data_IF_016408033148
#
_entry.id   IF_016408033148
#
_cell.length_a   1.000
_cell.length_b   1.000
_cell.length_c   1.000
_cell.angle_alpha   90.00
_cell.angle_beta   90.00
_cell.angle_gamma   90.00
#
_symmetry.space_group_name_H-M   'P 1'
#
loop_
_entity.id
_entity.type
_entity.pdbx_description
1 polymer ?
#
# COMPACT_ATOMS: atom_id res chain seq x y z
N UNK A 1 12.11 51.25 13.96
CA UNK A 1 13.07 49.71 13.27
C UNK A 1 13.28 48.77 13.59
N UNK A 2 13.80 48.90 14.98
CA UNK A 2 14.54 47.84 15.60
C UNK A 2 13.73 46.72 15.80
N UNK A 3 12.40 47.41 16.70
CA UNK A 3 11.50 46.48 17.19
C UNK A 3 10.76 45.57 16.00
N UNK A 4 10.91 46.34 14.76
CA UNK A 4 9.89 45.64 13.35
C UNK A 4 10.87 44.22 13.22
N UNK A 5 12.96 44.97 13.20
CA UNK A 5 13.18 43.81 12.77
C UNK A 5 13.14 42.13 13.94
N UNK A 6 13.01 42.64 14.93
CA UNK A 6 12.79 42.01 16.38
C UNK A 6 11.85 40.78 15.51
N UNK A 7 10.83 41.47 15.70
CA UNK A 7 9.65 40.92 14.95
C UNK A 7 9.34 40.10 13.90
N UNK A 8 10.02 41.27 13.12
CA UNK A 8 9.89 39.97 11.92
C UNK A 8 11.22 38.50 11.77
N UNK A 9 12.28 38.79 12.80
CA UNK A 9 13.27 37.57 13.25
C UNK A 9 12.24 36.48 13.54
N UNK A 10 11.35 36.95 15.08
CA UNK A 10 11.17 35.78 15.68
C UNK A 10 9.83 35.33 14.87
N UNK A 11 9.10 35.98 14.53
CA UNK A 11 7.99 35.16 12.81
C UNK A 11 8.93 34.55 12.56
N UNK A 12 9.94 34.58 11.46
CA UNK A 12 10.94 33.43 10.92
C UNK A 12 11.01 32.20 11.66
N UNK A 13 11.51 32.83 12.90
CA UNK A 13 11.99 31.68 13.60
C UNK A 13 11.32 30.20 14.00
N UNK A 14 9.53 30.87 13.83
CA UNK A 14 8.42 30.15 14.21
C UNK A 14 7.94 29.51 13.37
N UNK A 15 8.25 30.46 11.73
CA UNK A 15 7.34 29.26 10.82
C UNK A 15 8.58 28.73 10.07
N UNK A 16 9.81 28.49 9.69
CA UNK A 16 11.12 27.85 10.38
C UNK A 16 11.06 26.30 11.19
N UNK A 17 10.32 26.92 12.35
CA UNK A 17 10.47 25.78 13.59
C UNK A 17 8.90 25.04 13.12
N UNK A 18 8.00 25.37 12.32
CA UNK A 18 6.78 24.79 11.99
C UNK A 18 7.04 24.05 10.83
N UNK A 19 7.85 24.71 10.02
CA UNK A 19 8.03 24.18 8.63
C UNK A 19 9.56 22.44 9.22
N UNK A 20 9.57 22.65 10.09
CA UNK A 20 10.96 21.51 10.42
C UNK A 20 9.97 20.38 11.19
N UNK A 21 9.02 21.11 11.98
CA UNK A 21 7.75 19.78 12.19
C UNK A 21 7.25 19.08 11.06
N UNK A 22 6.33 19.99 10.48
CA UNK A 22 5.80 19.77 9.40
C UNK A 22 6.18 18.23 8.51
N UNK A 23 7.88 18.42 8.06
CA UNK A 23 8.74 17.90 7.65
C UNK A 23 9.10 16.47 8.60
N UNK A 24 8.97 16.34 9.70
CA UNK A 24 9.54 15.16 10.42
C UNK A 24 7.70 14.17 10.29
N UNK A 25 6.38 15.09 10.49
CA UNK A 25 5.00 14.60 10.05
C UNK A 25 4.92 14.32 8.70
N UNK A 26 5.68 14.64 7.94
CA UNK A 26 5.57 14.11 6.27
C UNK A 26 6.44 12.96 6.57
N UNK A 27 7.65 12.64 6.50
CA UNK A 27 8.18 11.31 6.84
C UNK A 27 7.77 10.24 7.66
N UNK A 28 7.01 10.52 8.64
CA UNK A 28 6.55 9.75 9.33
C UNK A 28 5.41 9.12 9.31
N UNK A 29 4.58 9.95 8.70
CA UNK A 29 3.15 9.60 7.70
C UNK A 29 3.42 8.68 6.93
N UNK A 30 4.85 8.57 5.88
CA UNK A 30 5.01 8.07 4.66
C UNK A 30 5.62 6.63 5.45
N UNK A 31 5.99 6.83 6.36
CA UNK A 31 6.75 5.73 7.20
C UNK A 31 5.09 4.62 7.49
N UNK A 32 4.57 5.31 8.37
CA UNK A 32 3.18 4.41 8.82
C UNK A 32 2.57 4.54 7.41
N UNK A 33 2.05 4.44 6.89
CA UNK A 33 1.38 4.22 5.09
C UNK A 33 2.38 2.89 4.76
N UNK A 34 3.86 3.05 4.66
CA UNK A 34 4.74 1.71 4.31
C UNK A 34 4.45 0.59 5.47
N UNK A 35 4.41 0.49 6.35
CA UNK A 35 4.44 -0.43 7.32
C UNK A 35 2.85 -0.57 7.61
N UNK A 36 2.32 -0.01 7.32
CA UNK A 36 0.37 -0.90 7.10
C UNK A 36 0.45 -1.94 5.65
N UNK A 37 1.45 -1.48 4.62
CA UNK A 37 1.58 -2.03 3.14
C UNK A 37 2.28 -3.45 3.62
N UNK A 38 3.10 -2.92 4.38
CA UNK A 38 4.09 -4.13 4.93
C UNK A 38 3.62 -5.31 5.78
N UNK A 39 2.42 -5.08 6.62
CA UNK A 39 2.20 -6.21 7.78
C UNK A 39 0.76 -6.53 6.61
N UNK A 40 0.16 -6.26 5.21
CA UNK A 40 -0.65 -6.81 4.78
C UNK A 40 -0.02 -8.08 4.26
N UNK A 41 1.35 -7.52 3.45
CA UNK A 41 1.76 -8.59 2.74
C UNK A 41 2.20 -9.95 3.90
N UNK A 42 3.34 -9.20 4.62
CA UNK A 42 3.63 -9.87 5.47
C UNK A 42 2.87 -11.34 6.29
N UNK A 43 1.75 -10.97 7.07
CA UNK A 43 1.01 -11.45 7.60
C UNK A 43 -0.17 -12.51 7.08
N UNK A 44 -0.95 -11.97 5.35
CA UNK A 44 -1.49 -12.38 4.52
C UNK A 44 -1.10 -13.22 3.18
N UNK A 45 -0.31 -12.20 2.48
CA UNK A 45 -0.04 -12.42 1.05
C UNK A 45 1.08 -13.12 1.23
N UNK A 46 2.11 -12.98 1.45
CA UNK A 46 3.16 -13.38 1.52
C UNK A 46 2.98 -14.86 1.39
N UNK A 47 2.46 -15.80 2.70
CA UNK A 47 2.27 -16.89 2.72
C UNK A 47 1.71 -17.42 1.67
N UNK A 48 0.91 -17.05 0.90
CA UNK A 48 -0.06 -17.66 0.28
C UNK A 48 0.09 -17.31 -1.64
N UNK A 49 1.47 -16.48 -1.54
CA UNK A 49 1.70 -16.43 -2.84
C UNK A 49 1.85 -17.06 -4.27
N UNK A 50 2.19 -18.22 -3.66
CA UNK A 50 2.82 -19.50 -4.93
C UNK A 50 1.34 -20.46 -4.84
N UNK A 51 0.38 -19.97 -3.97
CA UNK A 51 -1.07 -20.99 -4.12
C UNK A 51 -1.99 -20.55 -5.43
N UNK A 52 -2.18 -21.59 -6.13
CA UNK A 52 -2.92 -21.49 -6.87
C UNK A 52 -4.97 -20.44 -6.65
N UNK A 53 -5.06 -21.29 -4.99
CA UNK A 53 -5.93 -20.96 -4.41
C UNK A 53 -5.97 -19.82 -3.35
N UNK A 54 -4.89 -19.16 -4.04
CA UNK A 54 -4.55 -17.87 -3.00
C UNK A 54 -5.64 -16.68 -3.16
N UNK A 55 -7.02 -16.61 -3.92
CA UNK A 55 -8.00 -15.81 -4.29
C UNK A 55 -9.14 -16.35 -2.65
N UNK A 56 -8.97 -17.32 -1.82
CA UNK A 56 -9.64 -18.20 -1.15
C UNK A 56 -9.37 -18.48 0.29
N UNK A 57 -7.57 -18.78 0.20
CA UNK A 57 -6.47 -18.50 1.23
C UNK A 57 -6.35 -17.48 2.02
N UNK A 58 -6.18 -16.74 1.40
CA UNK A 58 -6.32 -15.28 2.19
C UNK A 58 -6.91 -14.88 3.10
N UNK A 59 -7.18 -14.89 3.75
CA UNK A 59 -8.08 -14.43 4.63
C UNK A 59 -8.78 -12.98 4.61
N UNK A 60 -10.43 -12.80 4.31
CA UNK A 60 -10.94 -11.54 4.47
C UNK A 60 -10.23 -10.95 6.15
N UNK A 61 -10.39 -9.73 5.46
CA UNK A 61 -9.85 -8.73 6.85
C UNK A 61 -10.87 -7.72 7.30
N UNK A 62 -10.38 -7.36 8.69
CA UNK A 62 -11.51 -6.02 9.21
C UNK A 62 -10.97 -4.84 8.37
N UNK A 63 -12.60 -3.88 8.36
CA UNK A 63 -11.96 -2.94 7.44
C UNK A 63 -11.05 -1.99 7.75
N UNK A 64 -10.00 -1.74 6.88
CA UNK A 64 -8.90 -0.78 7.39
C UNK A 64 -9.67 0.90 7.51
N UNK A 65 -9.21 1.69 8.53
CA UNK A 65 -9.63 2.92 8.40
C UNK A 65 -8.61 3.96 7.12
N UNK A 66 -9.49 4.58 6.60
CA UNK A 66 -8.69 5.06 5.03
C UNK A 66 -8.16 6.59 6.19
N UNK A 67 -8.58 7.17 6.95
CA UNK A 67 -8.24 8.02 7.20
C UNK A 67 -7.07 8.09 8.23
N UNK A 68 -6.74 6.77 8.47
CA UNK A 68 -5.57 6.36 9.38
C UNK A 68 -4.77 6.87 8.81
N UNK A 69 -3.47 7.34 9.56
CA UNK A 69 -1.93 8.33 8.82
C UNK A 69 -1.89 9.09 7.65
N UNK A 70 -3.00 9.27 7.55
CA UNK A 70 -3.26 10.08 6.57
C UNK A 70 -2.71 12.24 6.48
N UNK A 71 -1.82 12.65 5.92
CA UNK A 71 -1.53 14.24 6.40
C UNK A 71 -2.52 15.09 5.65
N UNK A 72 -2.84 15.97 5.95
CA UNK A 72 -3.35 16.77 5.27
C UNK A 72 -2.45 17.75 4.49
N UNK A 73 -2.75 18.67 3.15
CA UNK A 73 -2.24 19.35 2.15
C UNK A 73 -2.01 20.87 3.07
N UNK A 74 -3.09 20.93 3.97
CA UNK A 74 -2.23 22.53 4.72
C UNK A 74 -1.31 22.40 5.97
N UNK A 75 -0.82 20.69 6.15
CA UNK A 75 0.34 20.48 7.05
C UNK A 75 1.70 20.87 6.34
N UNK A 76 1.63 21.09 4.96
CA UNK A 76 2.82 20.61 4.20
C UNK A 76 2.89 22.29 3.58
N UNK A 77 2.70 23.23 2.97
CA UNK A 77 2.45 24.26 2.99
C UNK A 77 4.20 24.81 2.67
N UNK A 78 4.88 24.96 3.48
CA UNK A 78 6.56 25.14 3.39
C UNK A 78 6.83 24.66 1.74
N UNK A 79 6.47 23.29 1.69
CA UNK A 79 6.73 22.85 0.36
C UNK A 79 6.84 23.67 -0.93
N UNK A 80 5.62 24.26 -0.75
CA UNK A 80 5.26 25.29 -2.03
C UNK A 80 6.50 26.39 -2.29
N UNK A 81 6.92 27.21 -1.12
CA UNK A 81 8.10 28.28 -1.57
C UNK A 81 9.20 28.04 -2.45
N UNK A 82 9.28 26.87 -2.90
CA UNK A 82 10.06 26.71 -3.77
C UNK A 82 10.01 24.93 -5.18
N UNK A 83 10.90 25.71 -6.37
CA UNK A 83 10.12 24.21 -6.92
C UNK A 83 10.34 22.92 -6.66
N UNK A 84 11.70 22.49 -5.76
CA UNK A 84 11.60 20.97 -5.91
C UNK A 84 10.49 20.77 -4.58
N UNK A 85 10.42 21.45 -3.70
CA UNK A 85 9.16 21.43 -2.53
C UNK A 85 8.28 20.83 -3.33
N UNK A 86 7.35 21.48 -4.33
CA UNK A 86 5.90 21.51 -5.25
C UNK A 86 6.49 20.48 -5.93
N UNK A 87 7.48 19.86 -6.19
CA UNK A 87 7.18 18.45 -6.79
C UNK A 87 7.64 17.11 -5.60
N UNK A 88 7.89 17.18 -4.62
CA UNK A 88 7.87 16.45 -3.86
C UNK A 88 6.49 16.13 -3.15
N UNK A 89 5.89 17.70 -2.85
CA UNK A 89 4.32 17.75 -2.68
C UNK A 89 3.77 16.53 -3.53
N UNK A 90 3.56 17.14 -4.44
CA UNK A 90 3.08 16.24 -5.93
C UNK A 90 3.22 14.70 -5.74
N UNK A 91 4.52 14.28 -5.69
CA UNK A 91 4.74 13.26 -5.31
C UNK A 91 3.99 12.43 -4.07
N UNK A 92 4.28 13.39 -2.87
CA UNK A 92 3.59 12.96 -1.66
C UNK A 92 1.96 12.57 -1.62
N UNK A 93 1.43 13.29 -2.29
CA UNK A 93 -0.19 13.15 -2.81
C UNK A 93 -0.63 12.41 -3.70
N UNK A 94 0.27 11.74 -4.81
CA UNK A 94 0.33 10.48 -5.51
C UNK A 94 0.23 9.63 -4.99
N UNK A 95 1.33 9.32 -3.82
CA UNK A 95 1.59 8.58 -3.32
C UNK A 95 0.05 8.42 -2.16
N UNK A 96 0.31 9.42 -1.29
CA UNK A 96 -1.29 8.99 -0.43
C UNK A 96 -2.32 8.70 -1.28
N UNK A 97 -2.87 9.02 -2.43
CA UNK A 97 -3.93 8.17 -3.00
C UNK A 97 -4.12 6.95 -3.39
N UNK A 98 -2.50 6.38 -4.03
CA UNK A 98 -2.55 5.19 -3.83
C UNK A 98 -2.93 4.69 -2.83
N UNK A 99 -1.91 4.83 -1.85
CA UNK A 99 -2.77 4.26 -0.42
C UNK A 99 -3.76 4.22 -0.38
N UNK A 100 -4.67 5.01 -0.37
CA UNK A 100 -5.72 4.94 0.20
C UNK A 100 -6.62 4.05 -0.74
N UNK A 101 -6.43 4.30 -2.11
CA UNK A 101 -6.75 3.08 -3.10
C UNK A 101 -6.85 1.87 -2.79
N UNK A 102 -5.23 1.45 -2.37
CA UNK A 102 -4.84 0.32 -2.08
C UNK A 102 -6.01 -0.32 -1.38
N UNK A 103 -5.88 0.42 -0.02
CA UNK A 103 -6.85 -0.07 1.01
C UNK A 103 -8.38 -0.42 0.73
N UNK A 104 -8.83 0.50 0.10
CA UNK A 104 -10.31 0.91 -0.65
C UNK A 104 -10.44 -0.92 -1.27
N UNK A 105 -10.02 -0.70 -2.24
CA UNK A 105 -9.36 -2.44 -3.01
C UNK A 105 -9.80 -3.36 -1.76
N UNK A 106 -8.95 -3.41 -0.99
CA UNK A 106 -8.64 -4.03 -0.15
C UNK A 106 -9.82 -4.23 1.11
N UNK A 107 -10.40 -3.14 1.26
CA UNK A 107 -11.83 -3.50 1.91
C UNK A 107 -12.64 -4.14 0.86
N UNK A 108 -13.24 -4.01 -0.57
CA UNK A 108 -13.74 -4.39 -1.36
C UNK A 108 -13.67 -5.98 -2.10
N UNK A 109 -12.65 -6.13 -1.74
CA UNK A 109 -12.02 -8.05 -2.03
C UNK A 109 -12.51 -8.37 -0.48
N UNK A 110 -12.72 -7.76 0.79
CA UNK A 110 -12.75 -8.54 2.16
C UNK A 110 -14.25 -8.43 1.97
N UNK A 111 -15.34 -7.87 1.95
CA UNK A 111 -16.55 -7.53 1.43
C UNK A 111 -16.93 -8.91 0.87
N UNK A 112 -16.78 -8.67 -0.63
CA UNK A 112 -16.42 -9.85 -1.60
C UNK A 112 -16.68 -10.95 -0.77
N UNK A 113 -15.78 -11.24 -0.25
CA UNK A 113 -14.95 -12.89 0.29
C UNK A 113 -16.08 -13.23 1.61
N UNK A 114 -15.90 -12.00 2.25
CA UNK A 114 -17.51 -12.03 3.71
C UNK A 114 -18.92 -12.64 2.96
N UNK A 115 -19.31 -12.06 2.25
CA UNK A 115 -20.84 -11.69 1.77
C UNK A 115 -20.85 -12.26 0.70
N UNK A 116 -20.56 -13.06 0.14
CA UNK A 116 -20.22 -13.96 -1.31
C UNK A 116 -20.14 -15.17 -1.07
N UNK A 117 -18.38 -14.74 -0.87
CA UNK A 117 -17.81 -16.27 -1.06
C UNK A 117 -17.69 -17.25 0.15
N UNK A 118 -17.80 -16.47 1.55
CA UNK A 118 -17.68 -17.61 2.64
C UNK A 118 -19.16 -18.77 2.36
N UNK A 119 -20.31 -17.43 2.63
CA UNK A 119 -21.50 -18.00 2.44
C UNK A 119 -22.06 -18.93 1.31
N UNK A 120 -21.70 -18.46 0.20
CA UNK A 120 -21.45 -19.75 -0.66
C UNK A 120 -21.10 -21.26 -0.56
N UNK A 121 -19.68 -20.97 -0.12
CA UNK A 121 -18.45 -22.42 0.49
C UNK A 121 -19.54 -23.17 1.69
N UNK A 122 -20.08 -22.18 2.25
CA UNK A 122 -21.00 -22.83 3.73
C UNK A 122 -22.13 -23.88 3.05
N UNK A 123 -23.05 -22.79 2.13
CA UNK A 123 -23.97 -24.02 1.78
C UNK A 123 -23.78 -24.67 0.45
N UNK A 124 -22.53 -25.28 -0.28
CA UNK A 124 -21.90 -26.62 -1.30
C UNK A 124 -21.88 -27.47 -0.37
N UNK A 125 -21.89 -27.34 0.90
CA UNK A 125 -21.74 -28.76 2.04
C UNK A 125 -20.06 -29.21 1.80
N UNK A 126 -19.43 -28.37 1.35
CA UNK A 126 -18.19 -28.72 0.94
C UNK A 126 -17.99 -28.70 2.91
N UNK A 127 -17.00 -29.78 3.09
CA UNK A 127 -16.18 -30.35 4.34
C UNK A 127 -15.22 -29.06 4.77
N UNK A 128 -14.70 -28.14 5.64
CA UNK A 128 -13.81 -27.63 5.82
C UNK A 128 -12.49 -28.53 5.77
N UNK A 129 -11.43 -28.60 5.44
CA UNK A 129 -10.24 -29.45 5.37
C UNK A 129 -10.28 -30.30 4.56
N UNK A 130 -11.24 -30.68 3.62
CA UNK A 130 -11.30 -31.35 2.71
C UNK A 130 -10.42 -31.04 1.49
N UNK A 131 -9.70 -32.40 0.52
CA UNK A 131 -9.14 -31.66 -0.74
C UNK A 131 -10.09 -31.57 -1.75
N UNK A 132 -10.35 -30.31 -2.10
CA UNK A 132 -11.21 -29.92 -3.24
C UNK A 132 -10.82 -29.69 -4.34
N UNK A 133 -11.63 -29.97 -5.52
CA UNK A 133 -10.77 -29.55 -7.18
C UNK A 133 -11.70 -28.13 -7.05
N UNK A 134 -10.73 -27.45 -8.21
CA UNK A 134 -10.80 -26.11 -8.83
C UNK A 134 -12.30 -25.96 -8.92
N UNK A 135 -12.62 -27.12 -10.12
CA UNK A 135 -14.36 -26.96 -10.75
C UNK A 135 -15.41 -27.36 -8.95
N UNK A 136 -14.96 -28.06 -8.49
CA UNK A 136 -16.05 -27.50 -7.36
C UNK A 136 -16.37 -26.48 -6.69
N UNK A 137 -15.27 -25.76 -6.39
CA UNK A 137 -15.37 -24.29 -5.86
C UNK A 137 -15.68 -23.58 -7.01
N UNK A 138 -15.73 -23.34 -8.44
CA UNK A 138 -16.25 -22.58 -9.46
C UNK A 138 -17.78 -23.48 -9.11
N UNK A 139 -18.15 -24.42 -8.93
CA UNK A 139 -19.89 -24.60 -8.82
C UNK A 139 -20.47 -24.38 -7.73
N UNK A 140 -19.35 -24.35 -6.55
CA UNK A 140 -19.68 -23.95 -5.20
C UNK A 140 -20.50 -22.29 -5.34
N UNK A 141 -19.36 -21.64 -6.05
CA UNK A 141 -19.35 -19.94 -6.00
C UNK A 141 -20.11 -19.30 -7.24
N UNK A 142 -20.04 -20.21 -8.36
CA UNK A 142 -20.51 -20.00 -9.56
C UNK A 142 -19.30 -18.90 -10.43
N UNK A 143 -19.67 -19.32 -11.50
CA UNK A 143 -18.26 -18.41 -12.37
C UNK A 143 -17.74 -17.33 -12.31
N UNK A 144 -19.27 -16.70 -11.99
CA UNK A 144 -18.99 -15.02 -12.01
C UNK A 144 -18.57 -14.41 -10.41
N UNK A 145 -18.88 -15.05 -9.37
CA UNK A 145 -18.07 -14.54 -8.11
C UNK A 145 -16.87 -15.27 -8.33
N UNK A 146 -16.72 -16.88 -8.65
CA UNK A 146 -15.29 -17.38 -8.90
C UNK A 146 -13.82 -16.40 -9.39
N UNK A 147 -14.53 -15.81 -10.75
CA UNK A 147 -13.74 -15.09 -11.92
C UNK A 147 -13.87 -13.86 -10.96
N UNK A 148 -14.50 -13.13 -10.99
CA UNK A 148 -14.68 -11.68 -9.69
C UNK A 148 -13.52 -11.66 -8.62
N UNK A 149 -13.35 -12.87 -7.82
CA UNK A 149 -12.72 -12.87 -6.66
C UNK A 149 -11.15 -13.25 -6.87
N UNK A 150 -11.15 -14.16 -8.09
CA UNK A 150 -9.86 -14.13 -8.77
C UNK A 150 -9.16 -13.08 -9.32
N UNK A 151 -9.92 -12.13 -9.77
CA UNK A 151 -9.52 -11.47 -10.25
C UNK A 151 -9.17 -9.74 -9.33
N UNK A 152 -10.03 -9.45 -8.38
CA UNK A 152 -9.65 -8.69 -7.46
C UNK A 152 -8.70 -8.69 -6.11
N UNK A 153 -8.52 -10.30 -6.25
CA UNK A 153 -7.06 -10.46 -5.30
C UNK A 153 -5.89 -10.34 -5.85
N UNK A 154 -6.02 -10.42 -7.25
CA UNK A 154 -4.84 -10.21 -8.11
C UNK A 154 -4.33 -8.73 -8.19
N UNK A 155 -5.51 -8.41 -8.73
CA UNK A 155 -5.67 -6.89 -8.53
C UNK A 155 -4.72 -6.26 -7.41
N UNK A 156 -5.43 -6.44 -6.13
CA UNK A 156 -5.02 -5.93 -5.13
C UNK A 156 -3.76 -6.45 -4.61
N UNK A 157 -2.91 -7.79 -4.89
CA UNK A 157 -1.85 -7.82 -4.64
C UNK A 157 -0.81 -6.68 -5.71
N UNK A 158 -1.30 -6.60 -6.85
CA UNK A 158 -0.29 -5.41 -7.81
C UNK A 158 -0.67 -4.03 -7.28
N UNK A 159 -1.39 -3.91 -6.89
CA UNK A 159 -1.41 -2.12 -6.10
C UNK A 159 -0.85 -2.28 -4.45
N UNK A 160 -0.83 -3.36 -4.12
CA UNK A 160 0.18 -3.20 -2.97
C UNK A 160 1.76 -3.56 -3.12
N UNK A 161 2.42 -3.82 -4.46
CA UNK A 161 3.41 -3.52 -4.55
C UNK A 161 4.12 -1.99 -5.19
N UNK A 162 2.37 -1.39 -6.19
CA UNK A 162 2.81 -0.70 -6.60
C UNK A 162 2.78 0.38 -5.82
N UNK A 163 1.92 0.83 -4.52
CA UNK A 163 1.67 1.46 -3.77
C UNK A 163 3.28 1.41 -2.25
N UNK A 164 3.61 0.27 -2.11
CA UNK A 164 5.02 -0.19 -1.93
C UNK A 164 6.20 1.19 -2.36
N UNK A 165 6.24 1.07 -3.69
CA UNK A 165 7.27 0.90 -4.27
C UNK A 165 6.84 2.83 -4.41
N UNK A 166 6.13 3.63 -4.84
CA UNK A 166 5.60 4.65 -4.72
C UNK A 166 5.86 5.03 -3.25
N UNK A 167 5.76 4.75 -1.99
CA UNK A 167 6.23 5.53 -0.77
C UNK A 167 7.30 5.06 -0.29
N UNK A 168 8.13 4.00 -0.99
CA UNK A 168 9.51 4.26 -0.54
C UNK A 168 10.43 5.15 -1.22
N UNK A 169 9.75 5.37 -2.56
CA UNK A 169 10.69 6.19 -3.59
C UNK A 169 10.15 7.79 -2.99
N UNK A 170 8.88 8.28 -3.00
CA UNK A 170 8.38 9.74 -2.32
C UNK A 170 9.34 9.97 -0.97
N UNK A 171 9.13 8.93 0.25
CA UNK A 171 10.01 8.50 1.23
C UNK A 171 11.66 9.28 0.84
N UNK A 172 12.07 8.10 0.23
CA UNK A 172 13.54 8.90 -0.02
C UNK A 172 13.60 10.35 -0.58
N UNK A 173 13.11 10.72 -1.89
CA UNK A 173 12.90 11.87 -2.25
C UNK A 173 12.68 13.27 -1.54
N UNK A 174 11.66 13.09 -0.23
CA UNK A 174 11.23 13.91 0.65
C UNK A 174 12.14 13.57 1.43
N UNK A 175 12.69 12.94 2.27
CA UNK A 175 14.30 13.07 2.92
C UNK A 175 15.11 13.98 2.65
N UNK A 176 15.75 13.61 0.94
CA UNK A 176 16.36 14.17 0.43
C UNK A 176 16.79 15.78 0.77
N UNK A 177 15.14 15.99 0.03
CA UNK A 177 14.70 17.45 0.29
C UNK A 177 14.86 17.98 1.22
N UNK A 178 14.48 17.25 2.59
CA UNK A 178 14.72 17.39 3.87
C UNK A 178 15.48 18.10 4.54
N UNK A 179 16.66 17.42 3.94
CA UNK A 179 17.71 16.79 4.74
C UNK A 179 18.62 18.11 4.09
N UNK A 180 18.67 18.87 2.73
CA UNK A 180 19.12 19.56 2.46
C UNK A 180 18.55 21.00 2.35
N UNK A 181 17.16 21.13 2.67
CA UNK A 181 16.90 22.10 2.82
C UNK A 181 17.24 22.46 4.45
N UNK A 182 16.96 22.36 5.55
CA UNK A 182 17.33 22.40 6.74
C UNK A 182 18.54 22.02 7.47
N UNK A 183 19.38 21.89 6.83
CA UNK A 183 20.92 21.36 6.88
C UNK A 183 21.42 20.84 8.44
N UNK A 184 20.83 19.52 8.42
CA UNK A 184 21.03 18.38 9.19
C UNK A 184 20.15 17.00 9.04
N UNK A 185 21.30 16.15 9.27
CA UNK A 185 20.91 14.58 9.31
C UNK A 185 19.87 13.79 10.72
N UNK A 186 19.02 14.86 11.58
CA UNK A 186 18.10 14.82 12.24
C UNK A 186 16.40 14.28 11.62
N UNK A 187 17.06 14.01 10.56
CA UNK A 187 15.72 13.37 10.01
C UNK A 187 15.98 11.72 9.66
N UNK A 188 15.01 10.92 10.29
CA UNK A 188 14.78 9.20 10.54
C UNK A 188 15.29 8.82 8.99
N UNK A 189 16.05 8.39 9.11
CA UNK A 189 16.90 6.71 8.16
C UNK A 189 16.06 5.74 8.39
N UNK A 190 15.10 5.06 7.66
CA UNK A 190 14.58 3.79 7.41
C UNK A 190 15.13 2.99 6.68
N UNK A 191 15.93 2.11 7.09
CA UNK A 191 15.90 0.78 6.49
C UNK A 191 14.92 0.18 6.54
N UNK A 192 14.10 -0.54 5.32
CA UNK A 192 13.09 -1.28 5.25
C UNK A 192 14.01 -2.84 5.09
N UNK A 193 14.07 -3.78 5.65
CA UNK A 193 15.29 -4.89 5.39
C UNK A 193 14.73 -5.97 4.86
N UNK A 194 13.33 -6.09 4.99
CA UNK A 194 12.23 -7.13 4.72
C UNK A 194 10.96 -6.56 3.98
N UNK A 195 11.19 -7.39 2.50
CA UNK A 195 9.89 -6.05 1.76
C UNK A 195 8.58 -7.41 1.17
N UNK A 196 8.85 -8.77 1.78
CA UNK A 196 8.20 -9.77 1.51
C UNK A 196 7.85 -9.97 0.09
N UNK A 197 8.45 -10.07 -0.77
CA UNK A 197 8.48 -9.78 -2.04
C UNK A 197 7.51 -8.91 -2.57
N UNK A 198 7.69 -7.64 -2.34
CA UNK A 198 6.86 -6.65 -2.69
C UNK A 198 7.70 -5.78 -3.85
N UNK A 199 9.60 -5.59 -3.45
CA UNK A 199 10.43 -5.06 -4.66
C UNK A 199 10.60 -6.14 -5.34
N UNK A 200 10.48 -7.56 -5.67
CA UNK A 200 10.54 -8.65 -6.90
C UNK A 200 9.62 -7.88 -7.98
N UNK A 201 10.80 -7.22 -8.97
CA UNK A 201 10.85 -6.70 -10.22
C UNK A 201 10.22 -8.13 -11.29
N UNK A 202 10.38 -9.40 -10.81
CA UNK A 202 10.35 -10.34 -11.95
C UNK A 202 8.84 -10.80 -12.05
N UNK A 203 8.21 -10.05 -11.89
CA UNK A 203 6.62 -10.92 -12.84
C UNK A 203 5.86 -9.51 -13.43
N UNK A 204 6.12 -8.31 -13.68
CA UNK A 204 5.61 -7.18 -14.69
C UNK A 204 5.96 -7.79 -16.40
N UNK A 205 6.72 -8.90 -16.39
CA UNK A 205 7.01 -8.96 -18.01
C UNK A 205 6.97 -10.43 -18.19
N UNK A 206 5.99 -10.94 -18.18
CA UNK A 206 5.50 -12.88 -18.35
C UNK A 206 4.37 -13.01 -18.46
N UNK A 207 3.33 -11.82 -18.77
CA UNK A 207 1.65 -12.30 -19.73
C UNK A 207 1.97 -13.04 -20.37
N UNK A 208 2.91 -14.40 -20.38
CA UNK A 208 2.80 -15.40 -21.65
C UNK A 208 3.78 -16.43 -20.58
N UNK A 209 2.96 -17.01 -19.54
CA UNK A 209 2.95 -18.39 -19.06
C UNK A 209 2.08 -18.99 -20.17
N UNK A 210 2.88 -19.75 -20.91
CA UNK A 210 2.37 -21.05 -21.34
C UNK A 210 2.05 -21.98 -20.44
N UNK A 211 0.40 -22.29 -20.35
CA UNK A 211 0.07 -23.33 -19.98
C UNK A 211 1.13 -24.80 -20.24
N UNK A 212 2.03 -25.16 -20.12
CA UNK A 212 1.91 -26.57 -20.37
C UNK A 212 1.07 -27.57 -19.79
N UNK A 213 0.49 -28.29 -20.36
CA UNK A 213 -0.37 -29.18 -19.77
C UNK A 213 0.49 -30.40 -20.38
N UNK A 214 0.44 -30.87 -18.95
CA UNK A 214 1.28 -32.38 -19.51
C UNK A 214 0.25 -33.27 -19.53
N UNK A 215 -0.30 -33.67 -20.43
CA UNK A 215 -1.21 -34.82 -20.93
C UNK A 215 -0.23 -36.08 -20.78
N UNK A 216 -0.70 -36.58 -19.52
CA UNK A 216 0.22 -38.19 -19.51
C UNK A 216 -0.74 -38.60 -20.41
N UNK A 217 -0.64 -39.89 -21.78
CA UNK A 217 -1.08 -40.65 -22.58
C UNK A 217 -1.05 -41.89 -21.71
N UNK A 218 -1.96 -42.62 -21.29
CA UNK A 218 -1.92 -44.30 -21.11
C UNK A 218 -2.11 -44.71 -22.41
#
# INVERSE_FOLDING_TARGET
MLAYMLQRRFQRNIEQKKAKVAAHRLIFALLQQTNTIILIQRDYVFPELKNSGRFLSIPALAPFNLEKNTLQSSDLLFLLDDKAGRGILHCFYMAQENYIETLTQWNARSTLHLEKAQPALAASGLVSGADVTEKQIEEALGAHVYGALINVTDNCILSLRRTFRLLTDTRNKSRAYIVDRFGGDDFMDFSIPDTYGLDDESREDNSRVKMTLSVHRE
#
